data_IF_270224725311
#
_entry.id   IF_270224725311
#
_cell.length_a   1.000
_cell.length_b   1.000
_cell.length_c   1.000
_cell.angle_alpha   90.00
_cell.angle_beta   90.00
_cell.angle_gamma   90.00
#
_symmetry.space_group_name_H-M   'P 1'
#
loop_
_entity.id
_entity.type
_entity.pdbx_description
1 polymer ?
#
# COMPACT_ATOMS: atom_id res chain seq x y z
N UNK A 1 -3.37 43.79 -2.33
CA UNK A 1 -3.34 42.27 -2.45
C UNK A 1 -2.18 41.74 -1.63
N UNK A 2 -2.19 41.29 0.16
CA UNK A 2 -1.18 40.90 1.03
C UNK A 2 -0.76 40.07 0.13
N UNK A 3 0.74 39.25 0.30
CA UNK A 3 1.44 38.62 -0.15
C UNK A 3 0.59 37.47 0.85
N UNK A 4 0.37 35.95 0.33
CA UNK A 4 0.14 34.69 1.04
C UNK A 4 1.07 34.86 2.30
N UNK A 5 0.71 34.29 3.47
CA UNK A 5 1.82 34.18 4.22
C UNK A 5 2.34 33.13 4.09
N UNK A 6 3.77 33.11 4.61
CA UNK A 6 4.88 32.14 4.51
C UNK A 6 4.28 30.86 4.45
N UNK A 7 4.59 29.51 3.96
CA UNK A 7 3.91 28.19 4.50
C UNK A 7 4.82 27.66 5.43
N UNK A 8 4.13 27.41 6.33
CA UNK A 8 4.46 26.66 7.49
C UNK A 8 5.39 25.69 7.11
N UNK A 9 6.22 25.25 7.71
CA UNK A 9 7.39 24.14 7.22
C UNK A 9 6.18 22.73 8.19
N UNK A 10 6.35 21.62 6.75
CA UNK A 10 5.39 20.77 7.14
C UNK A 10 5.62 19.62 8.72
N UNK A 11 6.92 20.12 9.32
CA UNK A 11 7.04 19.08 9.85
C UNK A 11 6.53 20.05 11.53
N UNK A 12 6.53 21.21 11.63
CA UNK A 12 6.02 21.98 12.59
C UNK A 12 4.60 21.59 12.50
N UNK A 13 3.78 21.73 11.30
CA UNK A 13 2.27 21.30 11.13
C UNK A 13 2.19 20.20 11.99
N UNK A 14 2.59 19.12 11.19
CA UNK A 14 2.72 17.79 11.54
C UNK A 14 2.90 17.24 12.98
N UNK A 15 4.22 17.99 13.59
CA UNK A 15 4.38 18.02 15.09
C UNK A 15 2.95 18.77 16.45
N UNK A 16 2.58 19.30 15.61
CA UNK A 16 1.24 20.39 16.44
C UNK A 16 -0.06 19.61 16.11
N UNK A 17 -0.26 18.83 15.13
CA UNK A 17 -0.98 18.12 14.90
C UNK A 17 -1.06 16.58 15.63
N UNK A 18 -0.09 15.74 15.49
CA UNK A 18 0.08 14.31 16.57
C UNK A 18 0.70 14.97 17.62
N UNK A 19 1.36 15.64 17.64
CA UNK A 19 1.89 15.98 19.72
C UNK A 19 0.92 17.13 20.11
N UNK A 20 0.29 17.89 19.62
CA UNK A 20 -0.65 19.73 20.37
C UNK A 20 -1.20 18.99 21.27
N UNK A 21 -1.71 17.87 21.37
CA UNK A 21 -2.10 17.72 23.37
C UNK A 21 -2.07 16.04 24.22
N UNK A 22 -1.55 15.93 24.84
CA UNK A 22 -1.74 14.52 25.45
C UNK A 22 -1.69 13.39 24.78
N UNK A 23 -3.73 13.71 24.56
CA UNK A 23 -4.26 12.67 24.09
C UNK A 23 -3.86 12.03 22.62
N UNK A 24 -3.36 12.89 21.97
CA UNK A 24 -2.82 13.18 20.50
C UNK A 24 -1.53 12.16 20.56
N UNK A 25 -0.50 12.99 21.19
CA UNK A 25 0.34 12.22 21.71
C UNK A 25 0.22 11.12 21.90
N UNK A 26 0.00 10.44 22.93
CA UNK A 26 -0.48 8.87 23.25
C UNK A 26 -0.92 7.94 22.18
N UNK A 27 -2.09 8.64 21.86
CA UNK A 27 -2.82 8.18 20.31
C UNK A 27 -1.96 7.83 19.29
N UNK A 28 -1.04 8.68 19.11
CA UNK A 28 -0.08 8.63 17.76
C UNK A 28 1.00 7.67 18.15
N UNK A 29 1.39 7.52 19.35
CA UNK A 29 2.77 6.73 19.78
C UNK A 29 1.96 5.28 20.34
N UNK A 30 1.11 5.16 20.18
CA UNK A 30 0.09 3.49 20.06
C UNK A 30 0.14 3.21 18.80
N UNK A 31 -0.33 4.17 17.84
CA UNK A 31 -0.67 4.14 16.89
C UNK A 31 0.98 3.43 15.53
N UNK A 32 2.34 4.26 16.68
CA UNK A 32 3.56 4.39 15.76
C UNK A 32 3.59 2.79 15.81
N UNK A 33 3.57 2.22 17.56
CA UNK A 33 4.22 1.02 17.94
C UNK A 33 3.31 -0.49 17.81
N UNK A 34 1.83 -0.50 17.17
CA UNK A 34 1.05 -1.27 16.75
C UNK A 34 1.56 -1.48 14.94
N UNK A 35 1.86 -0.36 14.32
CA UNK A 35 2.21 -0.38 12.82
C UNK A 35 3.58 -0.96 12.92
N UNK A 36 4.25 -0.71 13.56
CA UNK A 36 5.60 -1.49 13.84
C UNK A 36 5.84 -2.78 14.29
N UNK A 37 5.17 -2.93 14.95
CA UNK A 37 4.62 -4.37 15.37
C UNK A 37 4.50 -5.34 14.59
N UNK A 38 2.84 -4.73 13.70
CA UNK A 38 2.56 -5.54 12.51
C UNK A 38 3.35 -4.99 11.17
N UNK A 39 4.56 -4.20 11.24
CA UNK A 39 5.00 -4.54 9.86
C UNK A 39 6.71 -5.35 10.38
N UNK A 40 6.76 -6.10 11.36
CA UNK A 40 7.42 -6.57 11.78
C UNK A 40 7.22 -7.83 11.60
N UNK A 41 6.19 -8.61 11.93
CA UNK A 41 5.23 -9.90 11.46
C UNK A 41 5.09 -9.56 10.14
N UNK A 42 4.98 -8.58 9.04
CA UNK A 42 4.95 -8.76 7.99
C UNK A 42 5.94 -9.23 7.32
N UNK A 43 7.26 -8.49 7.98
CA UNK A 43 8.25 -8.66 6.76
C UNK A 43 8.68 -10.26 7.46
N UNK A 44 8.66 -10.79 9.03
CA UNK A 44 8.82 -12.03 9.04
C UNK A 44 7.97 -13.40 8.59
N UNK A 45 7.07 -12.84 8.18
CA UNK A 45 6.24 -13.58 7.57
C UNK A 45 6.00 -13.49 5.71
N UNK A 46 6.82 -12.48 5.51
CA UNK A 46 6.42 -12.03 4.08
C UNK A 46 7.54 -12.16 3.10
N UNK A 47 8.72 -12.37 4.35
CA UNK A 47 10.32 -12.18 3.50
C UNK A 47 11.01 -13.41 3.87
N UNK A 48 11.23 -13.13 5.42
CA UNK A 48 12.02 -14.02 5.81
C UNK A 48 12.11 -15.63 6.22
N UNK A 49 10.72 -15.70 6.46
CA UNK A 49 10.01 -17.33 6.60
C UNK A 49 9.49 -17.81 5.46
N UNK A 50 9.47 -16.90 4.05
CA UNK A 50 9.00 -17.10 2.49
C UNK A 50 9.46 -17.54 1.78
N UNK A 51 8.31 -18.48 1.36
CA UNK A 51 9.24 -19.61 0.38
C UNK A 51 8.94 -18.74 -0.98
N UNK A 52 10.02 -19.04 -1.60
CA UNK A 52 10.16 -17.84 -2.75
C UNK A 52 10.25 -18.85 -4.48
N UNK A 53 10.01 -20.06 -3.82
CA UNK A 53 10.77 -21.58 -5.57
C UNK A 53 8.99 -21.76 -5.49
N UNK A 54 8.30 -22.31 -6.75
CA UNK A 54 7.02 -22.67 -6.72
C UNK A 54 7.38 -23.95 -6.72
N UNK A 55 7.56 -24.37 -5.58
CA UNK A 55 7.15 -25.68 -4.94
C UNK A 55 5.63 -25.66 -3.99
N UNK A 56 4.50 -26.52 -3.91
CA UNK A 56 3.56 -26.57 -3.59
C UNK A 56 3.75 -27.20 -1.85
N UNK A 57 4.86 -28.23 -2.17
CA UNK A 57 4.88 -28.90 -0.42
C UNK A 57 5.95 -28.24 0.50
N UNK A 58 7.19 -27.74 -0.38
CA UNK A 58 7.87 -26.80 0.55
C UNK A 58 6.81 -25.52 1.37
N UNK A 59 5.82 -25.13 0.54
CA UNK A 59 4.49 -23.81 0.81
C UNK A 59 3.93 -24.60 2.03
N UNK A 60 3.38 -26.16 1.84
CA UNK A 60 2.61 -26.64 2.86
C UNK A 60 3.20 -26.81 3.87
N UNK A 61 4.29 -26.85 4.27
CA UNK A 61 5.43 -27.05 5.47
C UNK A 61 4.95 -26.47 6.56
N UNK A 62 4.90 -26.73 7.84
CA UNK A 62 4.50 -26.30 8.88
C UNK A 62 5.68 -25.35 9.36
N UNK A 63 5.57 -23.77 9.70
CA UNK A 63 6.32 -22.96 10.23
C UNK A 63 6.60 -22.19 9.26
N UNK A 64 6.38 -22.15 7.58
CA UNK A 64 6.37 -21.35 6.35
C UNK A 64 5.95 -20.41 6.49
N UNK A 65 6.01 -19.32 5.75
CA UNK A 65 5.31 -17.87 5.93
C UNK A 65 4.74 -17.90 4.15
N UNK A 66 4.75 -16.45 3.74
CA UNK A 66 4.52 -16.33 2.75
C UNK A 66 4.66 -17.22 1.73
N UNK A 67 4.34 -17.46 0.77
CA UNK A 67 4.39 -18.12 -0.42
C UNK A 67 4.06 -17.60 -1.70
N UNK A 68 5.45 -17.03 -2.08
CA UNK A 68 5.33 -16.12 -3.48
C UNK A 68 5.73 -17.30 -4.99
N UNK A 69 6.07 -18.64 -4.32
CA UNK A 69 5.77 -19.80 -5.66
C UNK A 69 4.03 -19.66 -6.45
N UNK A 70 3.17 -19.33 -5.53
CA UNK A 70 1.77 -19.16 -5.80
C UNK A 70 1.45 -18.07 -6.79
N UNK A 71 2.40 -16.80 -6.39
CA UNK A 71 2.24 -15.39 -7.08
C UNK A 71 2.72 -15.91 -8.55
N UNK A 72 4.27 -16.53 -8.25
CA UNK A 72 4.93 -16.56 -9.78
C UNK A 72 4.05 -17.45 -10.43
N UNK A 73 3.46 -18.48 -10.36
CA UNK A 73 2.54 -19.57 -10.82
C UNK A 73 0.82 -18.50 -11.02
N UNK A 74 0.35 -18.09 -10.78
CA UNK A 74 -0.90 -17.53 -11.02
C UNK A 74 -1.07 -16.33 -10.55
N UNK A 75 -0.12 -15.48 -11.18
CA UNK A 75 -0.52 -13.89 -11.12
C UNK A 75 -1.76 -13.61 -12.27
N UNK A 76 -1.95 -14.18 -12.74
CA UNK A 76 -2.78 -14.24 -13.89
C UNK A 76 -3.76 -14.14 -13.36
N UNK A 77 -4.00 -15.39 -13.06
CA UNK A 77 -6.04 -15.25 -12.81
C UNK A 77 -5.96 -14.60 -10.90
N UNK A 78 -4.85 -14.17 -10.51
CA UNK A 78 -5.19 -13.22 -9.32
C UNK A 78 -5.68 -11.84 -10.19
N UNK A 79 -4.44 -11.68 -10.78
CA UNK A 79 -5.17 -10.23 -11.28
C UNK A 79 -6.41 -9.98 -12.07
N UNK A 80 -6.74 -10.81 -12.96
CA UNK A 80 -7.58 -10.94 -13.82
C UNK A 80 -8.99 -11.97 -13.46
N UNK A 81 -8.57 -12.88 -12.53
CA UNK A 81 -10.13 -13.73 -12.24
C UNK A 81 -9.85 -15.17 -13.14
N UNK A 82 -11.52 -15.22 -13.40
CA UNK A 82 -11.74 -16.19 -14.88
C UNK A 82 -11.49 -15.45 -15.98
N UNK A 83 -11.45 -14.52 -16.27
CA UNK A 83 -11.72 -13.95 -17.95
C UNK A 83 -10.65 -14.60 -18.45
N UNK A 84 -10.99 -14.62 -20.10
CA UNK A 84 -10.63 -15.62 -20.81
C UNK A 84 -9.20 -14.64 -21.74
N UNK A 85 -8.07 -15.44 -22.10
CA UNK A 85 -6.90 -14.75 -22.18
C UNK A 85 -7.09 -13.73 -22.89
N UNK A 86 -7.64 -14.08 -23.76
CA UNK A 86 -7.47 -13.32 -25.16
C UNK A 86 -8.09 -11.68 -25.06
N UNK A 87 -8.94 -11.73 -23.99
CA UNK A 87 -9.67 -10.59 -23.35
C UNK A 87 -9.65 -10.00 -22.21
N UNK A 88 -8.31 -10.66 -21.60
CA UNK A 88 -7.80 -9.65 -20.29
C UNK A 88 -7.02 -8.20 -20.25
N UNK A 89 -6.91 -7.73 -21.51
CA UNK A 89 -6.27 -6.51 -21.73
C UNK A 89 -7.26 -5.69 -20.93
N UNK A 90 -8.87 -6.05 -21.61
CA UNK A 90 -10.00 -5.17 -21.04
C UNK A 90 -9.90 -4.83 -19.64
N UNK A 91 -9.88 -5.42 -18.58
CA UNK A 91 -9.63 -5.07 -17.08
C UNK A 91 -8.47 -4.42 -17.07
N UNK A 92 -7.28 -4.63 -17.93
CA UNK A 92 -6.15 -4.26 -17.81
C UNK A 92 -6.16 -2.77 -18.08
N UNK A 93 -7.29 -2.16 -19.11
CA UNK A 93 -7.58 -1.11 -19.43
C UNK A 93 -8.07 -0.53 -18.44
N UNK A 94 -9.38 -0.87 -17.88
CA UNK A 94 -10.40 0.12 -17.38
C UNK A 94 -9.38 0.40 -15.72
N UNK A 95 -8.51 -0.51 -15.61
CA UNK A 95 -7.59 -0.26 -14.33
C UNK A 95 -6.85 0.83 -14.27
N UNK A 96 -6.02 0.92 -15.44
CA UNK A 96 -5.17 2.01 -16.14
C UNK A 96 -5.90 3.16 -16.38
N UNK A 97 -6.81 2.72 -16.85
CA UNK A 97 -8.07 4.62 -16.68
C UNK A 97 -8.69 4.96 -16.12
N UNK A 98 -9.21 4.51 -14.91
CA UNK A 98 -9.35 4.81 -13.64
C UNK A 98 -8.63 5.09 -12.57
N UNK A 99 -7.20 4.12 -12.41
CA UNK A 99 -6.22 5.11 -12.14
C UNK A 99 -5.47 6.20 -12.65
N UNK A 100 -5.60 6.42 -13.90
CA UNK A 100 -5.04 8.05 -14.86
C UNK A 100 -5.86 8.98 -14.44
N UNK A 101 -7.31 9.02 -14.56
CA UNK A 101 -8.00 9.77 -14.46
C UNK A 101 -8.80 9.85 -13.01
N UNK A 102 -8.57 9.34 -12.06
CA UNK A 102 -8.80 9.17 -10.62
C UNK A 102 -7.05 10.44 -10.17
N UNK A 103 -5.94 10.07 -10.57
CA UNK A 103 -4.77 10.32 -10.43
C UNK A 103 -4.60 11.75 -10.98
N UNK A 104 -5.11 12.30 -11.97
CA UNK A 104 -5.31 13.60 -12.44
C UNK A 104 -6.63 13.93 -11.28
N UNK A 105 -7.65 13.73 -11.07
CA UNK A 105 -8.69 14.21 -10.45
C UNK A 105 -7.85 14.81 -9.19
N UNK A 106 -7.09 14.15 -8.51
CA UNK A 106 -6.75 14.24 -7.32
C UNK A 106 -5.36 15.26 -7.39
N UNK A 107 -5.07 15.77 -8.76
CA UNK A 107 -3.85 16.25 -9.27
C UNK A 107 -3.97 18.09 -8.58
N UNK A 108 -4.09 19.23 -7.82
CA UNK A 108 -4.68 20.13 -7.84
C UNK A 108 -3.99 21.23 -8.90
N UNK A 109 -3.19 21.12 -9.50
CA UNK A 109 -2.77 21.49 -11.14
C UNK A 109 -3.95 20.82 -12.34
N UNK A 110 -4.56 20.20 -12.26
CA UNK A 110 -5.93 20.35 -13.21
C UNK A 110 -6.61 20.69 -12.82
N UNK A 111 -7.40 21.19 -11.51
CA UNK A 111 -8.86 21.33 -11.12
C UNK A 111 -8.22 23.59 -11.50
N UNK A 112 -7.71 24.10 -12.65
CA UNK A 112 -7.76 25.21 -13.03
C UNK A 112 -9.18 25.61 -14.07
N UNK A 113 -10.42 25.58 -12.84
CA UNK A 113 -11.51 26.35 -13.81
C UNK A 113 -11.56 27.56 -12.90
#
# INVERSE_FOLDING_TARGET
MAPPPPAEPWARRWGAELFGTPWRAIASAVLLVLVAWAAAHAVDWAVLRAVFRPDADACRAPGQGACWGVIAEKWRPLLFGRYPYDAQWRPAVAVVVLSAVTMLSAWPRVWRW
#
